data_IF_199736376503
#
_entry.id   IF_199736376503
#
_cell.length_a   1.000
_cell.length_b   1.000
_cell.length_c   1.000
_cell.angle_alpha   90.00
_cell.angle_beta   90.00
_cell.angle_gamma   90.00
#
_symmetry.space_group_name_H-M   'P 1'
#
loop_
_entity.id
_entity.type
_entity.pdbx_description
1 polymer ?
#
# COMPACT_ATOMS: atom_id res chain seq x y z
N UNK A 1 -4.94 7.67 22.16
CA UNK A 1 -5.91 7.31 23.49
C UNK A 1 -5.41 5.80 24.47
N UNK A 2 -5.18 6.31 25.74
CA UNK A 2 -4.50 5.10 26.82
C UNK A 2 -4.98 4.30 27.00
N UNK A 3 -5.47 3.15 27.61
CA UNK A 3 -5.95 1.86 28.36
C UNK A 3 -6.03 2.20 29.23
N UNK A 4 -7.51 2.21 30.09
CA UNK A 4 -7.55 2.39 31.48
C UNK A 4 -7.02 1.43 32.14
N UNK A 5 -5.86 0.49 32.44
CA UNK A 5 -4.91 -0.34 33.15
C UNK A 5 -4.77 -0.27 34.17
N UNK A 6 -4.97 0.80 35.09
CA UNK A 6 -4.26 1.57 36.60
C UNK A 6 -2.68 1.38 36.59
N UNK A 7 -2.05 0.48 35.61
CA UNK A 7 -0.43 0.62 35.90
C UNK A 7 0.53 1.43 35.58
N UNK A 8 1.57 0.87 34.82
CA UNK A 8 1.97 1.72 33.57
C UNK A 8 1.58 2.09 32.22
N UNK A 9 1.79 2.95 31.35
CA UNK A 9 1.73 2.91 29.89
C UNK A 9 2.35 1.61 29.13
N UNK A 10 1.33 1.58 28.35
CA UNK A 10 2.27 -0.24 27.34
C UNK A 10 2.96 0.59 26.40
N UNK A 11 4.16 -0.57 26.33
CA UNK A 11 5.06 -0.57 25.63
C UNK A 11 5.26 0.15 23.98
N UNK A 12 4.00 -0.36 23.82
CA UNK A 12 3.57 -0.04 22.14
C UNK A 12 2.97 1.61 22.08
N UNK A 13 2.16 1.84 23.05
CA UNK A 13 2.04 3.29 23.32
C UNK A 13 2.97 4.17 23.36
N UNK A 14 3.89 3.76 24.09
CA UNK A 14 5.53 4.71 24.15
C UNK A 14 6.22 4.42 23.06
N UNK A 15 6.26 3.42 22.09
CA UNK A 15 7.30 3.75 21.01
C UNK A 15 6.15 4.61 19.73
N UNK A 16 4.90 4.51 19.92
CA UNK A 16 4.18 4.78 18.82
C UNK A 16 3.93 6.55 19.09
N UNK A 17 3.92 6.60 20.76
CA UNK A 17 3.90 8.40 20.75
C UNK A 17 5.30 9.21 20.70
N UNK A 18 6.72 7.85 20.82
CA UNK A 18 8.25 8.61 20.34
C UNK A 18 8.15 9.00 19.30
N UNK A 19 7.50 8.07 18.08
CA UNK A 19 7.45 8.23 16.97
C UNK A 19 6.54 9.42 16.24
N UNK A 20 5.78 9.93 17.16
CA UNK A 20 5.00 11.07 16.86
C UNK A 20 5.09 12.35 17.16
N UNK A 21 5.92 12.29 18.18
CA UNK A 21 6.16 13.26 19.22
C UNK A 21 6.56 14.94 18.22
N UNK A 22 7.38 14.16 17.50
CA UNK A 22 8.11 15.72 16.23
C UNK A 22 7.11 15.48 15.19
N UNK A 23 5.77 15.04 14.99
CA UNK A 23 5.59 15.24 14.09
C UNK A 23 3.75 15.54 14.07
N UNK A 24 3.48 15.95 15.16
CA UNK A 24 2.02 15.99 15.27
C UNK A 24 1.99 16.38 17.10
N UNK A 25 0.88 17.22 16.93
CA UNK A 25 0.67 17.78 18.94
C UNK A 25 -0.19 16.86 19.44
N UNK A 26 0.28 15.87 20.14
CA UNK A 26 -0.04 14.70 20.58
C UNK A 26 -0.60 14.76 22.34
N UNK A 27 -1.87 14.80 22.97
CA UNK A 27 -2.62 15.07 23.91
C UNK A 27 -2.98 13.79 24.02
N UNK A 28 -2.38 13.54 24.98
CA UNK A 28 -2.74 12.07 25.82
C UNK A 28 -4.11 12.35 26.34
N UNK A 29 -4.87 11.16 26.74
CA UNK A 29 -6.08 11.14 27.06
C UNK A 29 -6.16 9.16 27.28
N UNK A 30 -6.45 9.63 28.82
CA UNK A 30 -7.42 8.52 29.38
C UNK A 30 -8.64 7.95 28.93
N UNK A 31 -8.91 7.08 27.95
CA UNK A 31 -10.31 6.40 27.56
C UNK A 31 -11.03 5.47 28.70
N UNK A 32 -12.34 5.53 28.82
CA UNK A 32 -13.33 4.96 29.28
C UNK A 32 -12.96 5.02 31.16
N UNK A 33 -12.55 6.37 31.31
CA UNK A 33 -11.68 6.78 32.59
C UNK A 33 -13.18 6.33 33.34
N UNK A 34 -13.92 5.78 33.25
CA UNK A 34 -15.17 5.49 34.41
C UNK A 34 -14.94 4.20 34.85
N UNK A 35 -14.08 3.37 34.30
CA UNK A 35 -13.54 1.75 34.92
C UNK A 35 -12.39 2.23 36.00
N UNK A 36 -11.86 3.55 36.24
CA UNK A 36 -10.63 3.62 37.28
C UNK A 36 -11.31 4.65 38.29
N UNK A 37 -11.25 3.79 39.74
CA UNK A 37 -11.64 4.69 40.65
C UNK A 37 -10.92 6.28 40.92
N UNK A 38 -11.20 7.37 41.49
CA UNK A 38 -10.71 8.64 41.55
C UNK A 38 -9.27 8.83 42.11
N UNK A 39 -8.94 7.63 43.29
CA UNK A 39 -7.67 7.26 43.53
C UNK A 39 -6.82 6.87 42.97
N UNK A 40 -6.91 5.59 42.51
CA UNK A 40 -6.12 4.76 41.12
C UNK A 40 -5.90 5.55 40.14
N UNK A 41 -6.94 6.75 39.56
CA UNK A 41 -6.79 7.43 38.24
C UNK A 41 -5.80 8.26 38.72
N UNK A 42 -5.82 9.18 39.83
CA UNK A 42 -4.99 10.15 40.07
C UNK A 42 -3.34 9.70 40.20
N UNK A 43 -3.30 8.31 40.84
CA UNK A 43 -1.84 7.39 40.68
C UNK A 43 -1.13 7.19 39.38
N UNK A 44 -2.45 7.07 38.63
CA UNK A 44 -2.19 6.58 37.14
C UNK A 44 -2.05 7.72 35.97
N UNK A 45 -2.46 9.18 36.08
CA UNK A 45 -1.53 10.27 35.41
C UNK A 45 -0.35 10.48 36.17
N UNK A 46 -0.43 10.89 36.99
CA UNK A 46 1.34 10.53 37.72
C UNK A 46 2.64 9.84 37.16
N UNK A 47 1.79 8.16 36.60
CA UNK A 47 3.08 7.47 36.78
C UNK A 47 2.97 7.80 34.54
N UNK A 48 1.86 8.27 34.28
CA UNK A 48 2.07 8.20 32.69
C UNK A 48 2.74 9.11 32.70
N UNK A 49 2.58 10.60 33.04
CA UNK A 49 3.10 11.72 32.84
C UNK A 49 5.06 11.42 33.33
N UNK A 50 5.36 11.05 34.50
CA UNK A 50 6.25 10.34 34.82
C UNK A 50 7.48 9.64 33.53
N UNK A 51 6.26 8.65 32.99
CA UNK A 51 6.82 7.78 32.19
C UNK A 51 7.11 8.46 30.88
N UNK A 52 6.42 9.40 30.48
CA UNK A 52 6.39 10.45 29.36
C UNK A 52 7.32 11.18 29.33
N UNK A 53 8.08 11.55 30.33
CA UNK A 53 9.17 12.38 30.47
C UNK A 53 10.21 11.78 30.40
N UNK A 54 10.34 10.54 31.50
CA UNK A 54 11.71 9.97 31.31
C UNK A 54 11.96 8.98 30.20
N UNK A 55 11.39 9.21 29.19
CA UNK A 55 11.50 8.82 27.56
C UNK A 55 11.47 9.93 26.55
N UNK A 56 11.45 10.88 27.31
CA UNK A 56 11.68 12.40 26.77
C UNK A 56 10.69 12.33 25.51
N UNK A 57 9.92 11.70 25.51
CA UNK A 57 8.07 12.15 24.69
C UNK A 57 7.47 13.31 24.83
N UNK A 58 7.49 14.37 23.82
CA UNK A 58 7.21 15.65 23.76
C UNK A 58 5.53 15.63 23.24
N UNK A 59 4.52 15.92 24.48
CA UNK A 59 3.46 15.94 24.14
C UNK A 59 3.26 17.35 24.20
N UNK A 60 2.07 17.90 23.78
CA UNK A 60 1.48 18.90 23.52
C UNK A 60 0.67 19.94 24.73
N UNK A 61 1.47 21.43 25.16
CA UNK A 61 1.42 21.81 26.34
C UNK A 61 0.65 23.25 26.06
N UNK A 62 -0.22 23.84 26.22
CA UNK A 62 -0.81 25.01 26.35
C UNK A 62 -0.40 26.05 26.59
N UNK A 63 -0.10 26.83 25.87
CA UNK A 63 1.26 28.08 26.15
C UNK A 63 0.54 28.74 27.19
N UNK A 64 1.36 29.52 27.58
CA UNK A 64 1.30 30.00 29.25
C UNK A 64 1.77 31.45 29.16
N UNK A 65 2.24 31.80 27.87
CA UNK A 65 3.16 32.92 27.87
C UNK A 65 2.02 34.60 27.53
N UNK A 66 1.10 34.24 27.31
CA UNK A 66 -0.01 35.48 27.86
C UNK A 66 -1.47 35.06 28.89
N UNK A 67 -0.49 36.32 29.53
CA UNK A 67 -1.22 36.52 30.94
C UNK A 67 -2.82 36.45 31.35
N UNK A 68 -3.26 36.81 29.99
CA UNK A 68 -4.91 36.78 30.17
C UNK A 68 -5.16 35.34 29.60
N UNK A 69 -4.38 34.29 29.69
CA UNK A 69 -5.19 32.82 29.16
C UNK A 69 -4.02 31.74 30.05
N UNK A 70 -3.03 32.28 30.93
CA UNK A 70 -1.76 31.42 31.15
C UNK A 70 -2.73 30.61 32.68
N UNK A 71 -3.35 31.70 33.32
CA UNK A 71 -3.73 30.45 34.65
C UNK A 71 -4.68 29.69 33.63
N UNK A 72 -5.54 29.56 33.04
CA UNK A 72 -6.54 28.90 32.47
C UNK A 72 -5.75 27.97 31.83
N UNK A 73 -4.46 27.74 31.18
CA UNK A 73 -4.08 26.75 30.55
C UNK A 73 -2.55 26.45 31.42
N UNK A 74 -2.53 26.81 32.45
CA UNK A 74 -1.85 25.81 33.62
C UNK A 74 -2.42 25.13 34.50
N UNK A 75 -3.95 25.42 34.57
CA UNK A 75 -4.73 24.51 35.13
C UNK A 75 -4.85 23.08 34.00
N UNK A 76 -5.03 23.87 32.47
CA UNK A 76 -5.43 22.85 31.78
C UNK A 76 -4.27 21.92 31.63
N UNK A 77 -2.99 22.27 31.60
CA UNK A 77 -2.18 21.57 31.39
C UNK A 77 -1.69 20.42 32.98
N UNK A 78 -1.78 20.69 34.12
CA UNK A 78 -2.07 20.44 35.63
C UNK A 78 -3.07 18.95 34.95
N UNK A 79 -3.97 18.92 34.17
CA UNK A 79 -5.07 17.92 34.01
C UNK A 79 -4.65 16.59 33.27
N UNK A 80 -3.71 16.68 32.64
CA UNK A 80 -2.86 16.20 31.08
C UNK A 80 -2.19 14.91 32.27
N UNK A 81 -2.68 13.61 31.93
CA UNK A 81 -3.32 13.20 30.91
C UNK A 81 -5.46 13.00 30.88
N UNK A 82 -5.74 14.04 30.05
CA UNK A 82 -7.52 14.10 30.40
C UNK A 82 -8.58 12.49 30.97
N UNK A 83 -8.90 12.64 31.43
CA UNK A 83 -9.75 11.21 31.72
C UNK A 83 -10.83 11.52 31.60
N UNK A 84 -11.45 10.81 30.35
CA UNK A 84 -12.56 10.76 29.34
C UNK A 84 -13.69 9.69 29.19
N UNK A 85 -14.56 10.10 29.83
CA UNK A 85 -15.77 8.92 29.32
C UNK A 85 -16.57 9.47 28.43
N UNK A 86 -16.87 8.46 27.17
CA UNK A 86 -17.58 8.87 25.99
C UNK A 86 -19.04 8.32 26.14
N UNK A 87 -20.51 8.84 25.80
CA UNK A 87 -21.35 8.29 25.97
C UNK A 87 -22.99 9.58 24.68
N UNK A 88 -23.17 8.20 23.91
CA UNK A 88 -24.14 8.96 23.00
C UNK A 88 -25.38 9.17 23.41
N UNK A 89 -26.04 8.20 24.51
CA UNK A 89 -27.52 7.91 25.26
C UNK A 89 -27.57 9.31 26.38
N UNK A 90 -28.51 9.56 25.66
CA UNK A 90 -29.21 10.50 26.76
C UNK A 90 -30.22 10.25 28.08
N UNK A 91 -29.71 10.18 29.62
CA UNK A 91 -30.61 10.14 30.18
C UNK A 91 -30.97 11.02 31.23
N UNK A 92 -32.22 11.14 31.68
CA UNK A 92 -33.02 12.38 32.31
C UNK A 92 -32.09 11.64 33.34
N UNK A 93 -31.48 12.89 34.15
CA UNK A 93 -31.31 13.29 35.58
C UNK A 93 -32.01 14.49 35.80
N UNK A 94 -33.16 13.79 36.78
CA UNK A 94 -33.43 15.32 37.44
C UNK A 94 -34.60 15.68 36.42
N UNK A 95 -34.35 17.07 35.88
CA UNK A 95 -35.44 17.71 34.98
C UNK A 95 -33.96 18.03 33.70
N UNK A 96 -33.50 17.57 33.50
CA UNK A 96 -32.76 18.12 31.87
C UNK A 96 -32.39 16.28 31.59
N UNK A 97 -32.19 16.24 30.33
CA UNK A 97 -31.66 15.39 29.38
C UNK A 97 -30.05 15.78 29.64
N UNK A 98 -29.54 14.75 29.94
CA UNK A 98 -27.48 14.54 29.92
C UNK A 98 -27.29 13.14 28.89
N UNK A 99 -25.56 13.53 28.59
CA UNK A 99 -25.49 12.44 28.24
C UNK A 99 -24.73 11.92 29.04
N UNK A 100 -25.09 10.39 29.48
CA UNK A 100 -24.35 9.61 30.38
C UNK A 100 -24.54 8.21 30.22
N UNK A 101 -23.45 7.54 31.10
CA UNK A 101 -23.62 6.02 30.76
C UNK A 101 -24.31 5.46 31.89
N UNK A 102 -25.50 4.33 31.88
CA UNK A 102 -26.25 4.39 33.08
C UNK A 102 -25.60 2.86 33.42
N UNK A 103 -25.82 2.61 34.36
CA UNK A 103 -24.43 1.06 35.11
C UNK A 103 -25.50 0.71 36.31
N UNK A 104 -25.85 -0.37 36.48
CA UNK A 104 -27.20 -0.63 37.86
C UNK A 104 -26.63 -0.02 39.21
N UNK A 105 -25.31 0.72 39.43
CA UNK A 105 -24.43 0.89 40.79
C UNK A 105 -24.91 2.37 40.39
N UNK A 106 -24.85 3.20 39.53
CA UNK A 106 -25.76 4.43 39.07
C UNK A 106 -25.14 4.91 37.73
N UNK A 107 -25.19 6.67 37.72
CA UNK A 107 -25.40 6.89 36.23
C UNK A 107 -24.06 8.02 36.31
N UNK A 108 -23.35 7.79 35.18
CA UNK A 108 -22.09 8.60 34.71
C UNK A 108 -22.42 9.37 34.16
N UNK A 109 -22.43 10.45 34.30
CA UNK A 109 -22.69 11.90 33.60
C UNK A 109 -21.34 12.22 32.93
N UNK A 110 -21.74 12.32 31.60
CA UNK A 110 -20.16 12.57 30.32
C UNK A 110 -19.83 14.39 31.22
N UNK A 111 -20.83 15.44 31.11
CA UNK A 111 -20.47 16.77 31.36
C UNK A 111 -20.47 17.13 32.54
N UNK A 112 -20.50 16.33 33.62
CA UNK A 112 -20.19 16.28 35.21
C UNK A 112 -18.78 15.91 35.29
N UNK A 113 -17.99 17.45 35.72
CA UNK A 113 -16.24 17.97 35.81
C UNK A 113 -16.17 16.71 37.08
N UNK A 114 -17.21 16.09 38.08
CA UNK A 114 -16.68 15.90 39.20
C UNK A 114 -16.37 13.87 38.52
N UNK A 115 -16.99 13.77 37.67
CA UNK A 115 -17.22 11.82 37.08
C UNK A 115 -15.63 12.55 35.76
N UNK A 116 -15.96 13.04 35.47
CA UNK A 116 -14.76 12.87 33.92
C UNK A 116 -14.24 14.25 34.06
N UNK A 117 -12.97 14.70 33.16
CA UNK A 117 -12.81 15.38 32.51
C UNK A 117 -12.86 16.08 30.94
N UNK A 118 -14.30 15.59 30.52
CA UNK A 118 -14.28 15.72 29.38
C UNK A 118 -15.11 17.23 28.91
N UNK A 119 -15.61 18.06 30.30
CA UNK A 119 -15.66 19.63 29.62
C UNK A 119 -14.21 19.91 29.46
N UNK A 120 -13.48 20.13 30.76
CA UNK A 120 -11.82 20.38 30.06
C UNK A 120 -11.35 20.14 28.74
N UNK A 121 -11.33 18.59 28.18
CA UNK A 121 -10.92 18.94 26.90
C UNK A 121 -12.02 19.24 25.83
N UNK A 122 -13.26 19.47 25.97
CA UNK A 122 -14.15 20.18 25.02
C UNK A 122 -13.75 21.37 24.46
N UNK A 123 -13.31 22.45 26.22
CA UNK A 123 -13.08 23.92 26.18
C UNK A 123 -11.86 24.18 25.64
N UNK A 124 -10.64 23.16 25.77
CA UNK A 124 -9.49 22.93 25.22
C UNK A 124 -9.87 23.31 23.64
N UNK A 125 -10.13 22.34 23.11
CA UNK A 125 -10.39 22.27 21.42
C UNK A 125 -11.42 23.48 21.10
N UNK A 126 -12.47 24.20 21.79
CA UNK A 126 -13.38 25.01 21.32
C UNK A 126 -12.99 26.48 21.16
N UNK A 127 -12.49 26.76 22.05
CA UNK A 127 -12.69 28.15 22.42
C UNK A 127 -11.25 28.73 22.48
N UNK A 128 -10.00 28.84 22.50
CA UNK A 128 -8.63 29.38 22.70
C UNK A 128 -7.64 28.44 21.51
N UNK A 129 -7.61 27.21 21.89
CA UNK A 129 -6.22 26.51 21.34
C UNK A 129 -6.15 26.16 19.86
N UNK A 130 -7.15 26.16 19.15
CA UNK A 130 -7.39 25.75 17.57
C UNK A 130 -6.19 26.54 17.16
N UNK A 131 -6.04 27.75 17.52
CA UNK A 131 -5.14 28.88 16.51
C UNK A 131 -3.64 28.25 16.69
N UNK A 132 -3.17 28.22 17.88
CA UNK A 132 -2.11 27.76 18.60
C UNK A 132 -1.75 26.21 18.15
N UNK A 133 -3.20 25.15 18.20
CA UNK A 133 -2.59 23.76 18.01
C UNK A 133 -1.79 24.20 16.31
N UNK A 134 -2.59 24.57 15.39
CA UNK A 134 -2.30 24.79 13.74
C UNK A 134 -0.87 25.76 14.24
N UNK A 135 -0.73 26.63 14.64
CA UNK A 135 0.78 27.38 14.96
C UNK A 135 2.19 26.72 14.70
N UNK A 136 1.79 26.21 15.94
CA UNK A 136 2.48 24.16 16.51
C UNK A 136 2.98 23.72 15.18
N UNK A 137 2.25 23.38 14.79
CA UNK A 137 2.08 22.27 13.41
C UNK A 137 2.78 22.94 12.47
N UNK A 138 2.52 23.96 12.51
CA UNK A 138 3.31 24.84 11.03
C UNK A 138 4.43 25.46 11.41
N UNK A 139 5.11 26.10 12.39
CA UNK A 139 6.28 26.41 12.34
C UNK A 139 6.98 25.25 12.97
N UNK A 140 6.83 24.30 13.77
CA UNK A 140 7.51 23.30 14.36
C UNK A 140 7.50 21.84 13.64
N UNK A 141 6.53 21.33 13.63
CA UNK A 141 5.88 19.65 12.60
C UNK A 141 6.43 19.93 11.57
N UNK A 142 5.50 21.02 10.93
CA UNK A 142 5.95 21.45 9.21
C UNK A 142 7.04 21.37 8.84
N UNK A 143 8.28 22.48 9.91
CA UNK A 143 8.92 22.92 9.07
C UNK A 143 10.31 22.32 9.73
N UNK A 144 10.16 21.03 10.77
CA UNK A 144 10.77 20.16 10.95
C UNK A 144 11.31 19.30 9.63
N UNK A 145 9.56 18.68 9.20
CA UNK A 145 9.51 18.08 8.28
C UNK A 145 9.99 18.42 6.77
N UNK A 146 10.09 19.76 6.59
CA UNK A 146 10.51 20.63 5.35
C UNK A 146 11.68 20.41 5.15
N UNK A 147 12.45 21.12 6.17
CA UNK A 147 14.33 20.85 6.51
C UNK A 147 14.31 19.36 5.82
N UNK A 148 13.96 18.62 6.65
CA UNK A 148 14.56 16.89 6.46
C UNK A 148 13.88 16.55 4.89
N UNK A 149 13.24 17.16 4.30
CA UNK A 149 12.81 16.84 3.02
C UNK A 149 13.71 17.80 1.61
N UNK A 150 14.28 18.76 2.26
CA UNK A 150 14.89 19.74 1.13
C UNK A 150 16.17 19.65 1.68
N UNK A 151 16.12 18.63 2.76
CA UNK A 151 17.70 17.79 3.04
C UNK A 151 17.80 16.87 2.08
N UNK A 152 16.95 15.70 2.22
CA UNK A 152 17.03 14.39 1.13
C UNK A 152 17.06 15.35 -0.08
N UNK A 153 16.41 16.32 -0.87
CA UNK A 153 16.67 16.74 -1.95
C UNK A 153 17.49 17.56 -2.22
N UNK A 154 18.71 17.39 -1.93
CA UNK A 154 20.00 17.98 -1.50
C UNK A 154 20.61 19.95 -0.99
N UNK A 155 18.94 20.12 -1.29
CA UNK A 155 19.24 21.38 -0.58
C UNK A 155 19.87 21.82 1.11
N UNK A 156 21.46 22.10 0.77
CA UNK A 156 22.23 21.72 2.29
C UNK A 156 22.33 23.03 2.51
N UNK A 157 22.03 24.12 3.90
CA UNK A 157 21.94 25.20 4.16
C UNK A 157 23.53 25.54 4.88
N UNK A 158 24.72 25.77 3.26
CA UNK A 158 25.59 25.75 3.46
C UNK A 158 25.89 27.50 3.38
N UNK A 159 26.75 28.16 4.36
CA UNK A 159 26.80 29.63 3.85
C UNK A 159 27.90 30.02 2.74
N UNK A 160 28.23 28.77 2.13
CA UNK A 160 29.34 28.99 1.21
C UNK A 160 27.89 29.33 -0.30
N UNK A 161 27.59 30.67 -0.65
CA UNK A 161 26.74 31.30 -1.55
C UNK A 161 27.51 31.65 -3.10
N UNK A 162 28.19 30.27 -3.68
CA UNK A 162 28.45 29.60 -4.62
C UNK A 162 28.22 28.36 -5.77
N UNK A 163 27.13 27.78 -4.92
CA UNK A 163 26.43 26.61 -5.73
C UNK A 163 25.09 26.80 -5.30
N UNK A 164 24.17 27.37 -5.46
CA UNK A 164 22.71 27.53 -5.70
C UNK A 164 22.62 26.76 -7.06
N UNK A 165 22.01 25.27 -6.55
CA UNK A 165 21.22 24.77 -7.90
C UNK A 165 20.23 25.45 -7.35
N UNK A 166 19.39 26.23 -8.78
CA UNK A 166 18.04 27.04 -8.39
C UNK A 166 17.25 25.83 -8.43
N UNK A 167 16.16 26.24 -7.56
CA UNK A 167 14.96 25.55 -7.36
C UNK A 167 14.80 25.19 -8.45
N UNK A 168 14.33 26.09 -9.90
CA UNK A 168 14.43 25.64 -11.04
C UNK A 168 14.71 24.37 -11.80
N UNK A 169 16.46 24.14 -11.41
CA UNK A 169 17.09 23.33 -12.23
C UNK A 169 16.96 21.84 -11.42
N UNK A 170 16.69 21.40 -9.89
CA UNK A 170 16.30 20.42 -9.44
C UNK A 170 14.75 20.28 -9.84
N UNK A 171 13.56 21.05 -9.90
CA UNK A 171 12.59 20.27 -10.64
C UNK A 171 12.41 20.24 -12.17
N UNK A 172 13.92 20.76 -12.65
CA UNK A 172 14.02 20.31 -14.39
C UNK A 172 14.54 19.42 -14.35
N UNK A 173 15.76 18.64 -13.31
CA UNK A 173 16.60 17.48 -13.53
C UNK A 173 15.68 16.32 -12.90
N UNK A 174 14.48 16.07 -12.16
CA UNK A 174 13.44 15.40 -11.60
C UNK A 174 12.45 15.36 -12.86
N UNK A 175 11.85 16.43 -13.19
CA UNK A 175 11.64 16.08 -14.67
C UNK A 175 11.68 15.43 -15.66
N UNK A 176 13.11 15.66 -16.08
CA UNK A 176 13.73 15.18 -17.32
C UNK A 176 14.24 13.52 -16.63
N UNK A 177 14.33 13.34 -15.11
CA UNK A 177 14.77 11.87 -15.26
C UNK A 177 13.05 11.04 -15.06
N UNK A 178 11.43 11.71 -14.59
CA UNK A 178 10.62 10.94 -14.46
C UNK A 178 10.84 10.78 -16.44
N UNK A 179 10.86 11.94 -17.23
CA UNK A 179 10.67 11.87 -18.54
C UNK A 179 11.56 10.76 -19.45
N UNK A 180 13.09 10.18 -19.13
CA UNK A 180 13.67 9.40 -19.39
C UNK A 180 13.34 8.17 -18.72
N UNK A 181 12.91 7.91 -17.34
CA UNK A 181 12.32 6.72 -16.98
C UNK A 181 10.93 6.12 -17.84
N UNK A 182 9.94 7.11 -18.33
CA UNK A 182 8.71 7.22 -19.38
C UNK A 182 9.13 6.38 -20.76
N UNK A 183 10.33 7.17 -20.86
CA UNK A 183 11.06 6.76 -22.67
C UNK A 183 11.91 5.29 -22.71
N UNK A 184 11.96 5.10 -21.25
CA UNK A 184 13.07 3.81 -20.99
C UNK A 184 11.81 2.79 -20.90
N UNK A 185 10.92 3.06 -20.44
CA UNK A 185 9.07 1.93 -20.66
C UNK A 185 8.72 1.72 -22.01
N UNK A 186 8.41 2.97 -22.50
CA UNK A 186 8.10 3.04 -23.59
C UNK A 186 9.03 2.54 -25.06
N UNK A 187 10.17 2.54 -25.36
CA UNK A 187 11.57 1.52 -25.47
C UNK A 187 11.17 -0.27 -25.46
N UNK A 188 10.89 -0.19 -24.09
CA UNK A 188 10.82 -1.58 -23.49
C UNK A 188 9.28 -1.92 -23.76
N UNK A 189 8.31 -1.63 -23.95
CA UNK A 189 7.22 -1.64 -24.36
C UNK A 189 7.22 -2.02 -26.11
N UNK A 190 8.05 -0.88 -26.81
CA UNK A 190 8.13 -1.42 -28.44
C UNK A 190 8.96 -2.51 -28.45
N UNK A 191 10.04 -2.28 -27.95
CA UNK A 191 11.27 -3.64 -28.38
C UNK A 191 9.68 -5.28 -27.95
N UNK A 192 9.04 -5.30 -26.77
CA UNK A 192 8.39 -5.92 -26.85
C UNK A 192 7.62 -6.14 -27.96
N UNK A 193 6.90 -5.42 -28.30
CA UNK A 193 6.22 -5.47 -29.31
C UNK A 193 6.61 -6.15 -31.04
N UNK A 194 7.89 -5.41 -31.31
CA UNK A 194 8.48 -5.95 -32.39
C UNK A 194 8.69 -7.54 -32.46
N UNK A 195 9.65 -7.99 -30.89
CA UNK A 195 9.66 -9.37 -30.24
C UNK A 195 8.55 -10.07 -30.87
N UNK A 196 7.29 -9.83 -30.27
CA UNK A 196 6.04 -10.42 -30.56
C UNK A 196 5.80 -10.37 -32.18
N UNK A 197 5.47 -9.29 -33.25
CA UNK A 197 5.60 -8.92 -34.44
C UNK A 197 6.48 -10.45 -34.84
N UNK A 198 8.03 -10.22 -34.27
CA UNK A 198 8.59 -11.44 -35.49
C UNK A 198 8.29 -12.79 -35.20
N UNK A 199 7.94 -13.09 -34.19
CA UNK A 199 7.46 -14.35 -32.96
C UNK A 199 6.29 -15.13 -34.44
N UNK A 200 5.03 -13.87 -34.67
CA UNK A 200 4.53 -14.11 -35.53
C UNK A 200 4.42 -14.16 -36.68
N UNK A 201 5.47 -13.41 -37.45
CA UNK A 201 5.99 -13.49 -38.21
C UNK A 201 6.38 -14.89 -39.03
N UNK A 202 7.83 -15.26 -38.06
CA UNK A 202 8.23 -16.59 -37.85
C UNK A 202 7.34 -17.96 -37.75
N UNK A 203 5.84 -17.56 -37.06
CA UNK A 203 5.06 -18.81 -36.89
C UNK A 203 4.16 -18.90 -38.01
N UNK A 204 3.99 -18.04 -38.73
CA UNK A 204 3.44 -17.56 -40.03
C UNK A 204 4.07 -18.44 -41.44
N UNK A 205 5.23 -18.10 -41.53
CA UNK A 205 6.45 -18.48 -41.97
C UNK A 205 6.79 -20.36 -42.21
N UNK A 206 6.34 -20.52 -40.89
CA UNK A 206 6.63 -22.12 -40.55
C UNK A 206 5.35 -22.97 -40.63
N UNK A 207 4.50 -21.94 -41.12
CA UNK A 207 2.94 -22.76 -41.14
C UNK A 207 2.86 -22.80 -42.58
N UNK A 208 3.12 -21.80 -43.34
CA UNK A 208 3.53 -22.12 -44.77
C UNK A 208 4.55 -22.95 -45.02
N UNK A 209 5.34 -23.12 -44.88
CA UNK A 209 6.29 -24.16 -44.78
C UNK A 209 5.55 -25.61 -44.82
N UNK A 210 5.13 -25.65 -43.27
CA UNK A 210 4.63 -27.14 -43.37
C UNK A 210 3.64 -27.19 -44.06
N UNK A 211 2.77 -26.96 -44.96
CA UNK A 211 1.67 -26.89 -46.16
C UNK A 211 2.63 -27.24 -47.03
N UNK A 212 3.74 -26.25 -47.66
CA UNK A 212 3.80 -26.73 -48.87
C UNK A 212 4.99 -27.89 -48.83
N UNK A 213 5.40 -28.26 -47.56
CA UNK A 213 5.49 -30.00 -47.15
C UNK A 213 4.78 -30.95 -47.13
N UNK A 214 3.32 -30.69 -46.70
CA UNK A 214 2.60 -31.78 -46.95
C UNK A 214 2.33 -31.80 -47.89
N UNK A 215 2.18 -30.70 -49.27
CA UNK A 215 1.83 -31.15 -50.37
C UNK A 215 2.55 -31.89 -51.13
N UNK A 216 4.08 -31.36 -50.92
CA UNK A 216 4.67 -31.93 -51.82
C UNK A 216 5.43 -33.39 -51.43
N UNK A 217 4.67 -33.90 -50.05
CA UNK A 217 5.03 -35.22 -49.42
C UNK A 217 3.71 -35.73 -50.22
N UNK A 218 2.52 -35.58 -50.18
CA UNK A 218 1.42 -36.14 -50.93
C UNK A 218 1.20 -36.60 -52.22
N UNK A 219 2.09 -35.24 -53.20
CA UNK A 219 2.47 -35.77 -54.38
C UNK A 219 3.37 -36.68 -54.86
N UNK A 220 4.42 -36.98 -54.01
CA UNK A 220 5.80 -37.99 -53.82
C UNK A 220 4.99 -39.34 -53.50
N UNK A 221 4.37 -39.15 -52.89
CA UNK A 221 3.22 -40.78 -52.13
C UNK A 221 2.33 -40.74 -53.46
N UNK A 222 1.38 -40.15 -54.11
CA UNK A 222 0.83 -40.14 -55.26
C UNK A 222 1.16 -40.86 -56.69
N UNK A 223 2.89 -40.12 -56.98
CA UNK A 223 3.41 -40.87 -57.60
C UNK A 223 4.37 -42.30 -57.50
N UNK A 224 4.43 -42.44 -56.07
CA UNK A 224 4.87 -43.63 -55.69
C UNK A 224 3.77 -44.69 -55.70
N UNK A 225 3.02 -44.22 -55.44
CA UNK A 225 2.06 -45.51 -56.12
C UNK A 225 1.25 -45.62 -57.26
N UNK A 226 1.09 -44.41 -58.25
CA UNK A 226 0.76 -44.55 -59.55
C UNK A 226 2.16 -46.17 -60.03
N UNK A 227 3.95 -45.50 -59.55
CA UNK A 227 4.78 -46.04 -60.14
C UNK A 227 4.69 -48.21 -59.35
N UNK A 228 3.95 -48.04 -58.40
CA UNK A 228 3.73 -49.41 -57.79
C UNK A 228 2.55 -49.84 -58.77
N UNK A 229 1.37 -49.55 -58.78
CA UNK A 229 0.44 -49.82 -59.88
C UNK A 229 0.97 -50.20 -61.23
N UNK A 230 1.47 -49.51 -61.99
CA UNK A 230 2.19 -49.60 -62.86
C UNK A 230 3.41 -50.70 -63.11
N UNK A 231 4.18 -51.20 -61.77
CA UNK A 231 4.99 -52.28 -61.72
C UNK A 231 3.93 -53.51 -60.83
N UNK A 232 3.15 -53.13 -60.65
CA UNK A 232 2.19 -54.91 -60.34
C UNK A 232 1.45 -54.88 -61.78
N UNK A 233 1.15 -54.00 -62.75
CA UNK A 233 0.45 -54.43 -63.65
C UNK A 233 1.35 -54.79 -65.08
N UNK A 234 2.86 -54.59 -64.74
CA UNK A 234 3.66 -54.83 -65.96
C UNK A 234 3.86 -56.73 -65.19
N UNK A 235 4.22 -56.95 -64.09
CA UNK A 235 4.68 -58.01 -63.05
C UNK A 235 3.31 -59.12 -63.49
N UNK A 236 1.89 -58.36 -63.67
CA UNK A 236 0.85 -59.41 -64.07
C UNK A 236 0.85 -59.76 -65.46
N UNK A 237 1.27 -58.92 -65.95
CA UNK A 237 1.64 -58.47 -68.11
C UNK A 237 2.30 -59.91 -68.15
N UNK A 238 3.44 -59.85 -67.21
CA UNK A 238 4.44 -60.55 -67.47
C UNK A 238 4.47 -62.21 -66.97
N UNK A 239 3.47 -62.26 -65.73
CA UNK A 239 3.25 -63.65 -65.15
C UNK A 239 2.44 -64.38 -66.78
N UNK A 240 1.58 -63.33 -66.99
CA UNK A 240 0.66 -64.12 -68.38
C UNK A 240 1.49 -64.53 -69.28
N UNK A 241 2.18 -63.95 -69.93
CA UNK A 241 2.48 -64.22 -70.79
C UNK A 241 3.67 -65.39 -70.73
N UNK A 242 4.40 -65.55 -69.17
CA UNK A 242 5.14 -66.72 -69.05
C UNK A 242 4.01 -67.73 -68.83
N UNK A 243 2.60 -67.71 -68.46
CA UNK A 243 1.85 -68.69 -68.23
C UNK A 243 1.17 -69.32 -69.48
N UNK A 244 1.51 -68.42 -70.85
CA UNK A 244 0.78 -68.49 -72.15
C UNK A 244 2.04 -69.31 -72.67
N UNK A 245 3.43 -68.50 -72.51
CA UNK A 245 4.36 -69.38 -73.12
C UNK A 245 4.19 -71.00 -72.75
N UNK A 246 4.15 -71.38 -71.41
CA UNK A 246 4.51 -72.87 -70.74
C UNK A 246 3.11 -73.14 -71.43
N UNK A 247 2.20 -73.02 -71.32
CA UNK A 247 1.01 -73.14 -72.74
C UNK A 247 0.98 -73.97 -73.92
N UNK A 248 1.75 -72.76 -74.23
CA UNK A 248 1.85 -72.91 -75.88
C UNK A 248 2.81 -74.06 -75.90
N UNK A 249 4.24 -74.18 -74.54
CA UNK A 249 5.44 -75.72 -74.79
C UNK A 249 4.84 -76.66 -74.36
N UNK A 250 3.27 -76.66 -73.56
CA UNK A 250 2.43 -77.89 -73.62
C UNK A 250 1.74 -78.34 -75.08
N UNK A 251 1.40 -77.49 -75.47
CA UNK A 251 0.57 -77.74 -77.07
C UNK A 251 1.38 -78.06 -78.30
N UNK A 252 2.18 -77.41 -77.94
CA UNK A 252 3.29 -77.74 -79.05
C UNK A 252 4.42 -79.01 -78.88
N UNK A 253 4.11 -79.44 -77.62
CA UNK A 253 4.63 -81.07 -77.53
C UNK A 253 3.89 -82.06 -77.32
N UNK A 254 2.55 -82.11 -77.71
CA UNK A 254 1.75 -82.88 -78.78
C UNK A 254 1.26 -82.47 -80.20
N UNK A 255 2.46 -83.13 -81.01
CA UNK A 255 2.14 -83.77 -82.07
C UNK A 255 3.67 -84.19 -82.73
N UNK A 256 3.72 -85.41 -83.07
CA UNK A 256 4.92 -86.42 -83.49
C UNK A 256 5.57 -85.93 -84.96
#
# INVERSE_FOLDING_TARGET
FITPTGHSLKSLDLVTMKKLDSKVNIIPIIAKADTISKSELHKFKIKIMSELVSNGVQIYQFPTDDDAVAEINSVMNAHLPFAVVGSTEEVKVGNKLVRARQYPWGVVQVENESHCDFVKLREMRIRVNMEDLREQTHTRHYELYRRCKLEEMGFKDTESRRSFFSLQETYEKKKEFLSELQREEEMRQMFNKVKETEAEELQDKFVQLKRIHQEETKKVEDKRRDLEEEMNSFIRRKLAVETLQSQSYQATSQQP
#
